data_IF_904523484998
#
_entry.id   IF_904523484998
#
_cell.length_a   1.000
_cell.length_b   1.000
_cell.length_c   1.000
_cell.angle_alpha   90.00
_cell.angle_beta   90.00
_cell.angle_gamma   90.00
#
_symmetry.space_group_name_H-M   'P 1'
#
loop_
_entity.id
_entity.type
_entity.pdbx_description
1 polymer ?
#
# COMPACT_ATOMS: atom_id res chain seq x y z
N UNK A 1 -2.79 -17.83 -7.25
CA UNK A 1 -3.54 -16.65 -7.50
C UNK A 1 -2.82 -15.94 -6.52
N UNK A 2 -2.01 -14.90 -7.00
CA UNK A 2 -1.20 -14.09 -6.72
C UNK A 2 -1.59 -12.43 -6.61
N UNK A 3 -1.36 -11.68 -4.94
CA UNK A 3 -2.69 -10.69 -5.20
C UNK A 3 -1.62 -9.97 -4.17
N UNK A 4 -1.52 -8.50 -4.78
CA UNK A 4 -0.79 -7.69 -3.92
C UNK A 4 -1.96 -6.03 -3.60
N UNK A 5 -1.92 -6.11 -2.42
CA UNK A 5 -2.65 -4.99 -1.85
C UNK A 5 -1.61 -3.71 -1.77
N UNK A 6 -1.91 -3.01 -2.43
CA UNK A 6 -0.83 -1.35 -2.43
C UNK A 6 -1.57 0.00 -1.69
N UNK A 7 -0.89 0.05 -0.27
CA UNK A 7 -1.69 1.55 0.82
C UNK A 7 -0.77 2.37 0.56
N UNK A 8 -1.22 3.47 0.46
CA UNK A 8 -0.20 4.71 0.87
C UNK A 8 -0.44 5.66 1.98
N UNK A 9 0.70 6.43 2.44
CA UNK A 9 0.78 6.93 3.78
C UNK A 9 -0.45 7.95 3.58
N UNK A 10 -0.76 8.55 2.55
CA UNK A 10 -1.79 9.79 2.25
C UNK A 10 -3.44 9.37 2.29
N UNK A 11 -3.00 7.97 1.78
CA UNK A 11 -5.03 8.05 1.86
C UNK A 11 -5.24 6.56 2.89
N UNK A 12 -4.20 6.08 3.76
CA UNK A 12 -4.43 5.13 4.71
C UNK A 12 -5.69 4.73 4.95
N UNK A 13 -6.62 5.16 5.59
CA UNK A 13 -8.39 4.71 5.85
C UNK A 13 -9.00 4.41 4.99
N UNK A 14 -8.28 3.53 3.95
CA UNK A 14 -9.23 2.81 2.99
C UNK A 14 -9.77 1.47 3.65
N UNK A 15 -11.05 0.96 4.19
CA UNK A 15 -11.20 0.04 4.81
C UNK A 15 -11.75 -0.64 3.60
N UNK A 16 -12.52 -0.53 2.75
CA UNK A 16 -12.94 -1.15 1.38
C UNK A 16 -11.58 -2.07 0.86
N UNK A 17 -10.81 -1.16 0.66
CA UNK A 17 -9.76 -1.98 0.35
C UNK A 17 -9.27 -2.92 0.81
N UNK A 18 -8.53 -2.71 2.20
CA UNK A 18 -8.54 -3.49 2.90
C UNK A 18 -9.13 -4.91 3.12
N UNK A 19 -10.99 -4.56 3.02
CA UNK A 19 -11.87 -5.22 3.12
C UNK A 19 -11.84 -6.32 1.60
N UNK A 20 -12.00 -5.39 0.48
CA UNK A 20 -11.46 -6.62 -0.29
C UNK A 20 -10.33 -7.48 -0.52
N UNK A 21 -8.99 -7.06 0.03
CA UNK A 21 -8.00 -7.72 0.41
C UNK A 21 -8.11 -8.85 1.73
N UNK A 22 -8.89 -8.53 2.44
CA UNK A 22 -8.89 -10.02 3.67
C UNK A 22 -10.01 -10.70 3.14
N UNK A 23 -11.02 -10.42 2.30
CA UNK A 23 -12.29 -11.22 1.76
C UNK A 23 -11.25 -12.12 0.39
N UNK A 24 -10.47 -11.93 -0.28
CA UNK A 24 -9.54 -12.37 -1.47
C UNK A 24 -8.91 -13.73 -0.43
N UNK A 25 -8.26 -13.20 0.69
CA UNK A 25 -7.28 -13.94 1.57
C UNK A 25 -7.86 -14.95 1.97
N UNK A 26 -9.52 -14.72 2.68
CA UNK A 26 -9.65 -15.70 3.59
C UNK A 26 -10.78 -16.61 2.70
N UNK A 27 -11.29 -16.19 1.47
CA UNK A 27 -12.92 -16.90 0.99
C UNK A 27 -11.96 -17.32 -0.67
N UNK A 28 -11.21 -16.93 -0.95
CA UNK A 28 -10.26 -17.13 -2.70
C UNK A 28 -9.24 -18.11 -2.39
N UNK A 29 -8.59 -18.02 -0.97
CA UNK A 29 -7.00 -18.72 -0.49
C UNK A 29 -6.14 -18.06 -1.31
N UNK A 30 -6.03 -16.69 -1.82
CA UNK A 30 -5.27 -16.39 -2.42
C UNK A 30 -4.02 -15.90 -1.45
N UNK A 31 -2.77 -16.11 -1.90
CA UNK A 31 -1.44 -15.31 -1.52
C UNK A 31 -1.57 -14.09 -1.77
N UNK A 32 -1.12 -13.29 -0.42
CA UNK A 32 -1.86 -11.47 -0.23
C UNK A 32 -0.30 -11.41 0.31
N UNK A 33 0.28 -10.25 -0.58
CA UNK A 33 1.45 -9.71 0.36
C UNK A 33 0.73 -7.93 0.06
N UNK A 34 1.00 -7.44 1.08
CA UNK A 34 1.00 -6.13 1.57
C UNK A 34 2.08 -5.25 1.30
N UNK A 35 1.91 -3.99 0.10
CA UNK A 35 2.62 -2.71 0.04
C UNK A 35 2.30 -1.66 0.62
N UNK A 36 3.13 -1.09 1.56
CA UNK A 36 2.77 0.38 1.80
C UNK A 36 3.97 1.17 1.19
N UNK A 37 3.41 2.34 0.42
CA UNK A 37 4.62 3.38 0.10
C UNK A 37 3.99 4.32 0.86
N UNK A 38 5.48 5.21 1.57
CA UNK A 38 5.22 5.87 2.23
C UNK A 38 5.95 7.10 1.28
N UNK A 39 4.66 8.17 0.09
CA UNK A 39 5.10 9.14 -0.66
C UNK A 39 5.21 10.46 0.20
N UNK A 40 4.05 10.71 1.17
CA UNK A 40 4.13 11.96 1.86
C UNK A 40 5.73 11.95 2.69
N UNK A 41 6.09 10.83 3.17
CA UNK A 41 7.68 11.02 3.54
C UNK A 41 8.75 11.39 2.82
N UNK A 42 8.43 10.68 1.13
CA UNK A 42 9.41 10.92 0.43
C UNK A 42 9.53 12.33 0.26
N UNK A 43 8.50 12.61 0.16
CA UNK A 43 8.08 14.43 -0.64
C UNK A 43 8.68 14.93 0.64
N UNK A 44 8.46 14.81 2.14
CA UNK A 44 9.05 15.57 2.91
C UNK A 44 10.92 15.55 3.36
N UNK A 45 11.25 14.39 3.25
CA UNK A 45 12.61 14.36 2.41
C UNK A 45 13.28 15.10 1.73
N UNK A 46 12.27 15.26 0.26
CA UNK A 46 12.91 16.22 -0.98
C UNK A 46 12.80 17.25 -0.18
N UNK A 47 11.91 17.91 0.90
CA UNK A 47 11.60 19.41 0.79
C UNK A 47 12.74 19.86 2.04
N UNK A 48 13.30 18.74 3.20
CA UNK A 48 14.25 18.43 3.92
C UNK A 48 15.74 18.99 2.99
N UNK A 49 15.82 18.36 2.01
CA UNK A 49 17.28 18.19 1.22
C UNK A 49 17.01 19.81 -0.04
N UNK A 50 15.64 20.03 -0.13
CA UNK A 50 15.50 21.69 -0.98
C UNK A 50 15.14 22.48 0.22
N UNK A 51 15.50 22.96 1.83
CA UNK A 51 14.59 23.80 2.18
C UNK A 51 16.36 23.89 3.75
N UNK A 52 16.54 22.65 3.89
CA UNK A 52 17.40 22.78 5.10
C UNK A 52 16.97 22.32 6.22
N UNK A 53 15.42 22.27 6.44
CA UNK A 53 14.85 21.82 7.40
C UNK A 53 15.11 20.62 7.66
N UNK A 54 15.18 20.56 9.27
CA UNK A 54 14.80 18.68 10.14
C UNK A 54 14.06 17.86 9.37
N UNK A 55 14.64 16.63 9.50
CA UNK A 55 13.43 16.08 9.27
C UNK A 55 13.66 14.44 10.13
N UNK A 56 12.92 14.43 11.49
CA UNK A 56 12.86 13.45 12.35
C UNK A 56 12.65 12.25 11.96
N UNK A 57 13.23 11.23 12.39
CA UNK A 57 13.04 10.31 11.66
C UNK A 57 11.98 9.23 12.19
N UNK A 58 11.39 9.81 12.99
CA UNK A 58 10.44 9.20 14.24
C UNK A 58 8.76 9.63 13.02
N UNK A 59 8.93 10.25 12.31
CA UNK A 59 7.74 10.52 11.32
C UNK A 59 7.55 9.55 9.98
N UNK A 60 8.41 8.67 10.14
CA UNK A 60 8.87 7.92 9.17
C UNK A 60 7.80 6.16 9.87
N UNK A 61 8.61 5.96 11.33
CA UNK A 61 7.95 5.14 12.29
C UNK A 61 5.92 5.61 12.30
N UNK A 62 5.87 7.07 13.03
CA UNK A 62 4.52 7.15 12.86
C UNK A 62 3.61 6.78 11.42
N UNK A 63 4.34 7.16 10.64
CA UNK A 63 3.60 6.77 9.40
C UNK A 63 2.92 5.29 9.25
N UNK A 64 4.28 4.41 9.53
CA UNK A 64 3.83 2.79 9.44
C UNK A 64 3.03 2.48 10.45
N UNK A 65 2.99 3.13 11.78
CA UNK A 65 2.27 2.93 12.87
C UNK A 65 0.61 2.81 12.67
N UNK A 66 0.69 4.08 11.84
CA UNK A 66 -0.71 4.17 11.16
C UNK A 66 -1.64 3.18 10.15
N UNK A 67 -0.82 3.08 9.36
CA UNK A 67 -0.77 1.96 8.46
C UNK A 67 -1.13 1.03 9.23
N UNK A 68 -0.26 0.62 10.01
CA UNK A 68 -0.05 -1.10 10.74
C UNK A 68 -1.77 -1.32 11.49
N UNK A 69 -2.24 0.06 12.04
CA UNK A 69 -3.13 0.01 13.30
C UNK A 69 -4.11 -0.28 12.49
N UNK A 70 -4.35 0.95 11.29
CA UNK A 70 -5.82 0.41 10.53
C UNK A 70 -5.83 -0.88 10.32
N UNK A 71 -4.75 -1.36 9.41
CA UNK A 71 -4.75 -2.54 9.08
C UNK A 71 -5.26 -3.54 9.73
N UNK A 72 -4.50 -3.57 10.89
CA UNK A 72 -5.06 -4.17 12.41
C UNK A 72 -6.84 -4.49 12.27
N UNK A 73 -7.14 -3.04 12.86
CA UNK A 73 -8.72 -2.42 13.31
C UNK A 73 -9.67 -3.53 12.20
N UNK A 74 -9.04 -3.02 11.18
CA UNK A 74 -10.21 -3.55 9.55
C UNK A 74 -9.69 -5.10 9.54
N UNK A 75 -9.18 -5.58 9.84
CA UNK A 75 -8.73 -7.23 9.52
C UNK A 75 -8.93 -7.66 10.45
N UNK A 76 -8.84 -7.21 12.26
CA UNK A 76 -9.64 -8.27 13.25
C UNK A 76 -11.07 -8.20 13.32
N UNK A 77 -11.63 -6.91 12.55
CA UNK A 77 -13.36 -6.65 12.36
C UNK A 77 -13.68 -7.57 10.99
N UNK A 78 -13.13 -8.23 10.49
CA UNK A 78 -13.55 -8.72 8.99
C UNK A 78 -13.37 -10.58 9.73
N UNK A 79 -11.85 -10.47 9.83
CA UNK A 79 -11.42 -12.22 10.09
C UNK A 79 -11.64 -13.06 11.52
N UNK A 80 -11.64 -12.00 12.75
CA UNK A 80 -11.65 -12.16 13.92
C UNK A 80 -10.11 -12.75 14.54
N UNK A 81 -9.29 -12.22 13.41
CA UNK A 81 -7.99 -12.87 14.21
C UNK A 81 -6.89 -11.08 13.81
N UNK A 82 -5.95 -11.62 14.29
CA UNK A 82 -4.97 -9.93 14.72
C UNK A 82 -4.05 -10.14 14.08
N UNK A 83 -3.95 -11.01 12.65
CA UNK A 83 -2.42 -11.57 12.54
C UNK A 83 -2.96 -11.47 11.09
N UNK A 84 -2.00 -10.10 10.87
CA UNK A 84 -2.01 -9.69 9.51
C UNK A 84 -1.43 -9.91 8.56
N UNK A 85 -1.02 -10.24 7.45
CA UNK A 85 -0.42 -10.15 5.92
C UNK A 85 1.55 -9.40 6.45
N UNK A 86 2.49 -10.07 5.95
CA UNK A 86 3.63 -8.71 6.52
C UNK A 86 3.32 -7.73 5.05
N UNK A 87 3.59 -6.61 6.03
CA UNK A 87 3.64 -5.30 5.38
C UNK A 87 5.12 -5.06 5.05
N UNK A 88 5.49 -4.82 3.67
CA UNK A 88 6.57 -4.19 3.14
C UNK A 88 6.36 -3.02 2.74
N UNK A 89 7.13 -2.28 3.52
CA UNK A 89 7.50 -0.48 3.55
C UNK A 89 8.36 -0.17 2.22
N UNK A 90 7.89 1.24 1.54
CA UNK A 90 9.18 1.67 0.52
C UNK A 90 8.65 3.14 0.96
N UNK A 91 10.06 3.68 0.11
CA UNK A 91 9.61 5.08 0.22
C UNK A 91 10.17 5.64 -1.06
N UNK A 92 9.00 6.69 -1.65
CA UNK A 92 9.61 7.03 -3.28
C UNK A 92 8.08 7.27 -3.79
N UNK A 93 8.28 7.90 -5.51
CA UNK A 93 7.11 7.52 -6.00
C UNK A 93 6.00 6.54 -6.20
N UNK A 94 5.06 6.03 -6.22
CA UNK A 94 3.88 5.16 -5.99
C UNK A 94 4.78 4.43 -7.41
N UNK A 95 4.60 4.88 -8.65
CA UNK A 95 4.82 4.25 -9.65
C UNK A 95 5.91 3.64 -9.71
N UNK A 96 6.86 4.21 -9.32
CA UNK A 96 8.24 3.68 -9.28
C UNK A 96 8.68 2.37 -8.16
N UNK A 97 7.94 2.35 -6.55
CA UNK A 97 7.92 2.07 -6.50
C UNK A 97 7.25 0.74 -6.06
N UNK A 98 6.35 -0.01 -6.48
CA UNK A 98 5.19 -0.63 -7.11
C UNK A 98 5.97 -1.14 -8.40
N UNK A 99 6.57 -0.57 -9.04
CA UNK A 99 7.45 -1.62 -10.87
C UNK A 99 8.34 -2.33 -9.82
N UNK A 100 9.21 -1.66 -8.70
CA UNK A 100 10.64 -2.49 -8.43
C UNK A 100 9.63 -3.58 -7.97
N UNK A 101 8.72 -3.52 -7.12
CA UNK A 101 8.35 -4.04 -5.99
C UNK A 101 7.27 -5.39 -6.92
N UNK A 102 7.03 -5.46 -7.82
CA UNK A 102 6.32 -6.38 -8.53
C UNK A 102 7.20 -7.23 -9.58
N UNK A 103 8.52 -6.67 -9.56
CA UNK A 103 9.40 -7.22 -10.74
C UNK A 103 9.87 -8.68 -10.55
N UNK A 104 9.53 -9.75 -11.37
CA UNK A 104 9.77 -11.00 -10.91
C UNK A 104 9.15 -12.16 -9.92
N UNK A 105 8.40 -11.26 -8.90
CA UNK A 105 7.26 -11.74 -8.28
C UNK A 105 6.30 -12.29 -8.23
N UNK A 106 5.55 -12.36 -9.31
CA UNK A 106 4.39 -12.94 -10.27
C UNK A 106 3.00 -12.58 -10.22
N UNK A 107 3.14 -11.25 -9.18
CA UNK A 107 1.60 -11.22 -9.40
C UNK A 107 0.81 -11.12 -9.97
N UNK A 108 -0.89 -11.64 -10.14
CA UNK A 108 -1.62 -11.02 -11.10
C UNK A 108 -2.63 -10.24 -11.18
N UNK A 109 -3.10 -9.78 -9.78
CA UNK A 109 -3.96 -8.64 -8.99
C UNK A 109 -3.66 -7.61 -8.74
N UNK A 110 -3.84 -6.42 -8.95
CA UNK A 110 -3.10 -5.41 -7.79
C UNK A 110 -4.78 -4.92 -7.07
N UNK A 111 -4.16 -4.80 -5.92
CA UNK A 111 -6.02 -3.96 -4.84
C UNK A 111 -4.85 -2.69 -4.97
N UNK A 112 -5.80 -1.37 -5.51
CA UNK A 112 -5.60 -0.07 -5.18
C UNK A 112 -6.16 0.90 -4.57
N UNK A 113 -5.52 0.85 -3.22
CA UNK A 113 -6.26 1.46 -2.04
C UNK A 113 -6.58 3.25 -1.94
N UNK A 114 -7.76 3.43 -2.38
CA UNK A 114 -8.25 4.54 -2.25
C UNK A 114 -7.17 5.66 -2.75
N UNK A 115 -6.01 5.55 -3.53
CA UNK A 115 -5.38 6.35 -4.14
C UNK A 115 -6.21 6.95 -5.36
N UNK A 116 -5.94 8.34 -5.77
CA UNK A 116 -6.81 9.01 -6.68
C UNK A 116 -6.51 8.26 -8.14
N UNK A 117 -7.50 7.56 -9.10
CA UNK A 117 -7.50 6.83 -9.86
C UNK A 117 -6.63 7.79 -11.39
N UNK A 118 -7.03 8.99 -11.13
CA UNK A 118 -6.38 9.50 -12.17
C UNK A 118 -4.77 9.71 -12.37
N UNK A 119 -4.41 9.21 -11.40
CA UNK A 119 -2.80 9.18 -11.04
C UNK A 119 -1.87 7.86 -11.32
N UNK A 120 -3.10 6.84 -11.40
CA UNK A 120 -2.64 5.15 -11.81
C UNK A 120 -2.76 5.09 -12.82
N UNK A 121 -3.78 6.16 -14.02
CA UNK A 121 -4.06 5.38 -15.06
C UNK A 121 -2.18 5.12 -16.39
N UNK A 122 -1.41 5.68 -15.77
CA UNK A 122 0.03 5.39 -16.37
C UNK A 122 0.58 4.72 -16.12
N UNK A 123 0.38 4.33 -14.78
CA UNK A 123 0.95 2.74 -13.83
C UNK A 123 0.25 1.82 -14.74
N UNK A 124 -1.23 1.92 -14.08
CA UNK A 124 -1.78 0.65 -14.61
C UNK A 124 -1.54 -0.07 -16.11
N UNK A 125 -1.44 0.99 -17.20
CA UNK A 125 -0.96 0.29 -18.59
C UNK A 125 0.19 0.10 -18.69
N UNK A 126 1.41 0.66 -17.53
CA UNK A 126 2.49 0.14 -17.67
C UNK A 126 3.17 -1.76 -16.88
N UNK A 127 2.32 -1.92 -16.14
CA UNK A 127 1.96 -2.70 -15.36
C UNK A 127 1.82 -4.09 -15.67
N UNK A 128 1.01 -4.09 -17.11
CA UNK A 128 0.22 -5.18 -17.74
C UNK A 128 -0.20 -6.27 -17.04
N UNK A 129 -0.98 -6.16 -15.45
CA UNK A 129 -1.50 -6.50 -14.73
C UNK A 129 -3.21 -6.18 -14.25
N UNK A 130 -3.81 -7.41 -13.88
CA UNK A 130 -5.62 -6.98 -13.59
C UNK A 130 -5.01 -5.86 -12.31
N UNK A 131 -6.02 -5.03 -12.58
CA UNK A 131 -5.90 -3.94 -11.61
C UNK A 131 -7.19 -3.61 -11.33
N UNK A 132 -7.51 -3.98 -9.67
CA UNK A 132 -8.52 -3.23 -9.36
C UNK A 132 -8.71 -2.06 -8.15
N UNK A 133 -9.35 -0.76 -9.21
CA UNK A 133 -9.18 0.65 -8.42
C UNK A 133 -10.35 0.49 -6.98
N UNK A 134 -10.40 1.10 -5.71
CA UNK A 134 -10.82 0.75 -4.84
C UNK A 134 -11.20 2.66 -4.13
N UNK A 135 -12.64 2.83 -4.48
CA UNK A 135 -12.92 4.16 -3.71
C UNK A 135 -14.01 4.05 -2.85
#
# INVERSE_FOLDING_TARGET
MKVLLVLTDTYHNCEKAISYAANFSEKLGVELDILAVLEDVYNLERANVTFGLPFPPEIKEESKRRIERKLREVWEKLTGSTQIPNVEYRVGPLSEEVKKFIKGKGYELILWACYPSAYLCKVIDELNLASLIIK
#
